data_IF_171407472266
#
_entry.id   IF_171407472266
#
_cell.length_a   1.000
_cell.length_b   1.000
_cell.length_c   1.000
_cell.angle_alpha   90.00
_cell.angle_beta   90.00
_cell.angle_gamma   90.00
#
_symmetry.space_group_name_H-M   'P 1'
#
loop_
_entity.id
_entity.type
_entity.pdbx_description
1 polymer ?
#
# COMPACT_ATOMS: atom_id res chain seq x y z
N UNK A 1 -8.27 -21.47 -17.98
CA UNK A 1 -7.50 -21.18 -18.25
C UNK A 1 -5.74 -21.66 -17.63
N UNK A 2 -4.90 -21.87 -18.14
CA UNK A 2 -3.50 -21.90 -17.21
C UNK A 2 -3.06 -20.56 -17.40
N UNK A 3 -2.67 -20.25 -16.37
CA UNK A 3 -2.16 -18.66 -15.91
C UNK A 3 -0.92 -18.43 -16.13
N UNK A 4 -0.30 -17.79 -16.38
CA UNK A 4 1.37 -18.04 -16.38
C UNK A 4 1.84 -17.03 -15.08
N UNK A 5 2.06 -18.59 -14.08
CA UNK A 5 2.47 -18.14 -12.95
C UNK A 5 4.02 -17.70 -12.70
N UNK A 6 4.73 -16.98 -13.85
CA UNK A 6 5.67 -16.00 -14.24
C UNK A 6 5.49 -14.81 -14.08
N UNK A 7 4.55 -14.61 -14.85
CA UNK A 7 3.96 -13.15 -14.97
C UNK A 7 3.43 -12.70 -13.25
N UNK A 8 2.37 -13.58 -13.13
CA UNK A 8 1.62 -13.51 -11.84
C UNK A 8 2.93 -12.96 -10.48
N UNK A 9 4.22 -14.00 -10.73
CA UNK A 9 5.13 -13.62 -10.02
C UNK A 9 5.76 -12.25 -9.87
N UNK A 10 5.56 -11.65 -11.74
CA UNK A 10 6.27 -10.34 -11.42
C UNK A 10 5.56 -8.80 -11.51
N UNK A 11 4.09 -9.11 -11.58
CA UNK A 11 3.32 -8.65 -10.86
C UNK A 11 2.98 -8.45 -9.60
N UNK A 12 3.09 -9.56 -8.56
CA UNK A 12 3.82 -9.59 -7.34
C UNK A 12 4.61 -8.62 -6.68
N UNK A 13 5.80 -9.00 -7.50
CA UNK A 13 7.13 -7.84 -7.17
C UNK A 13 6.59 -6.07 -7.52
N UNK A 14 6.12 -6.21 -8.82
CA UNK A 14 5.83 -4.87 -8.28
C UNK A 14 4.71 -3.84 -7.69
N UNK A 15 3.80 -4.78 -7.41
CA UNK A 15 2.61 -4.23 -6.27
C UNK A 15 3.12 -4.32 -5.08
N UNK A 16 4.14 -4.54 -4.57
CA UNK A 16 5.13 -4.82 -3.49
C UNK A 16 6.08 -3.33 -3.39
N UNK A 17 6.56 -3.07 -4.77
CA UNK A 17 7.28 -2.05 -5.02
C UNK A 17 6.02 -0.87 -4.57
N UNK A 18 4.75 -1.01 -5.20
CA UNK A 18 3.72 0.18 -5.08
C UNK A 18 3.69 0.81 -3.81
N UNK A 19 3.17 -1.04 -2.63
CA UNK A 19 2.92 -0.78 -1.48
C UNK A 19 4.46 0.00 -0.52
N UNK A 20 5.36 -0.66 -1.26
CA UNK A 20 6.01 0.31 -0.57
C UNK A 20 6.42 2.01 -1.47
N UNK A 21 5.92 2.42 -2.13
CA UNK A 21 5.84 4.24 -2.49
C UNK A 21 5.37 4.71 -1.63
N UNK A 22 3.73 3.89 -1.20
CA UNK A 22 2.40 4.39 -0.69
C UNK A 22 2.89 4.09 0.93
N UNK A 23 3.56 3.64 1.32
CA UNK A 23 4.00 3.69 2.57
C UNK A 23 5.04 4.87 3.27
N UNK A 24 6.44 4.75 1.96
CA UNK A 24 7.27 6.37 1.96
C UNK A 24 6.49 7.61 2.23
N UNK A 25 4.78 7.46 1.26
CA UNK A 25 4.27 8.74 0.92
C UNK A 25 3.89 9.04 2.06
N UNK A 26 3.03 7.99 2.95
CA UNK A 26 2.19 8.28 4.03
C UNK A 26 3.09 8.73 4.92
N UNK A 27 4.40 8.17 5.06
CA UNK A 27 5.43 8.14 5.63
C UNK A 27 5.73 10.07 6.20
N UNK A 28 6.10 10.41 4.56
CA UNK A 28 6.73 11.31 4.77
C UNK A 28 5.65 12.78 4.43
N UNK A 29 4.32 12.63 4.20
CA UNK A 29 2.86 13.54 4.25
C UNK A 29 2.69 13.61 6.30
N UNK A 30 3.01 12.42 7.12
CA UNK A 30 2.89 12.55 8.20
C UNK A 30 3.92 13.80 8.80
N UNK A 31 5.16 13.02 8.31
CA UNK A 31 6.38 14.14 9.03
C UNK A 31 5.54 15.80 8.71
N UNK A 32 5.55 16.14 7.48
CA UNK A 32 5.64 17.45 7.17
C UNK A 32 3.95 17.70 7.87
N UNK A 33 2.84 17.02 8.24
CA UNK A 33 1.61 17.64 8.92
C UNK A 33 1.98 18.11 10.08
N UNK A 34 3.11 17.28 11.02
CA UNK A 34 3.66 17.27 12.27
C UNK A 34 4.86 18.21 12.34
N UNK A 35 5.56 19.03 11.45
CA UNK A 35 5.63 20.23 11.51
C UNK A 35 5.14 21.51 11.14
N UNK A 36 4.10 21.26 9.67
CA UNK A 36 3.48 23.02 9.53
C UNK A 36 2.97 23.41 10.28
N UNK A 37 2.87 24.51 10.46
CA UNK A 37 1.76 25.51 10.82
C UNK A 37 0.69 26.02 10.11
N UNK A 38 0.71 25.96 8.64
CA UNK A 38 -0.15 26.29 7.74
C UNK A 38 -0.92 25.10 7.76
N UNK A 39 -2.58 25.72 8.46
CA UNK A 39 -3.72 24.67 8.28
C UNK A 39 -3.90 24.28 6.91
N UNK A 40 -3.95 25.48 5.87
CA UNK A 40 -4.74 24.79 4.59
C UNK A 40 -3.85 23.52 3.98
N UNK A 41 -2.07 23.63 4.54
CA UNK A 41 -1.25 23.25 3.93
C UNK A 41 -1.68 21.50 5.04
N UNK A 42 -1.82 21.92 5.69
CA UNK A 42 -2.54 20.60 7.12
C UNK A 42 -3.58 19.54 6.61
N UNK A 43 -4.37 20.16 5.90
CA UNK A 43 -5.47 19.75 5.35
C UNK A 43 -5.85 19.11 4.57
N UNK A 44 -5.12 19.74 3.14
CA UNK A 44 -4.60 18.70 2.30
C UNK A 44 -3.36 17.87 2.35
N UNK A 45 -2.19 17.68 3.35
CA UNK A 45 -1.88 16.65 2.86
C UNK A 45 -1.94 15.49 4.05
N UNK A 46 -3.11 16.20 5.46
CA UNK A 46 -3.94 15.08 5.55
C UNK A 46 -5.06 13.68 4.75
N UNK A 47 -5.59 15.02 3.98
CA UNK A 47 -6.69 14.45 2.98
C UNK A 47 -5.76 13.68 1.93
N UNK A 48 -4.61 13.68 1.44
CA UNK A 48 -3.52 12.75 0.74
C UNK A 48 -3.48 11.18 1.17
N UNK A 49 -2.42 12.08 2.91
CA UNK A 49 -2.27 10.65 3.41
C UNK A 49 -3.30 10.00 3.90
N UNK A 50 -4.72 9.67 3.85
CA UNK A 50 -5.35 9.14 4.11
C UNK A 50 -5.69 8.54 2.27
N UNK A 51 -6.15 8.97 1.77
CA UNK A 51 -6.33 8.37 0.53
C UNK A 51 -4.50 7.12 -0.34
N UNK A 52 -3.58 7.45 0.78
CA UNK A 52 -2.16 6.90 0.37
C UNK A 52 -2.59 5.60 0.94
N UNK A 53 -3.11 5.46 2.59
CA UNK A 53 -3.64 4.52 3.06
C UNK A 53 -4.46 3.75 2.67
N UNK A 54 -5.76 4.39 1.98
CA UNK A 54 -6.83 3.58 1.08
C UNK A 54 -5.88 2.96 0.47
N UNK A 55 -4.99 3.43 -0.86
CA UNK A 55 -4.64 2.59 -1.72
C UNK A 55 -3.25 1.49 -1.32
N UNK A 56 -2.81 1.64 -0.13
CA UNK A 56 -2.51 0.84 0.68
C UNK A 56 -2.89 -0.57 0.81
N UNK A 57 -3.81 -0.72 0.95
CA UNK A 57 -5.44 -1.41 1.85
C UNK A 57 -5.36 -2.12 0.50
N UNK A 58 -6.08 -1.29 -1.12
CA UNK A 58 -6.24 -1.98 -2.42
C UNK A 58 -5.19 -3.00 -2.75
N UNK A 59 -3.99 -2.33 -2.86
CA UNK A 59 -2.80 -2.86 -3.12
C UNK A 59 -2.50 -4.54 -2.45
N UNK A 60 -2.71 -4.55 -0.70
CA UNK A 60 -2.78 -5.31 -0.11
C UNK A 60 -3.45 -6.46 -1.24
N UNK A 61 -5.03 -6.38 -0.66
CA UNK A 61 -6.35 -7.25 -1.33
C UNK A 61 -5.81 -7.54 -2.98
N UNK A 62 -4.89 -7.18 -3.51
CA UNK A 62 -4.74 -7.71 -4.79
C UNK A 62 -3.66 -8.53 -4.74
N UNK A 63 -2.16 -8.38 -3.54
CA UNK A 63 -0.94 -8.93 -3.27
C UNK A 63 -1.47 -10.53 -2.97
N UNK A 64 -2.61 -9.99 -1.50
CA UNK A 64 -3.37 -11.72 -1.34
C UNK A 64 -3.70 -12.71 -3.05
N UNK A 65 -4.09 -12.19 -3.93
CA UNK A 65 -4.59 -12.91 -5.49
C UNK A 65 -3.38 -13.29 -5.50
N UNK A 66 -2.42 -12.37 -5.85
CA UNK A 66 -1.10 -13.00 -6.68
C UNK A 66 -0.19 -13.63 -6.03
N UNK A 67 0.10 -13.79 -4.51
CA UNK A 67 0.71 -14.67 -3.78
C UNK A 67 -0.06 -15.34 -2.81
N UNK A 68 -0.11 -16.47 -2.83
CA UNK A 68 -1.07 -17.67 -1.97
C UNK A 68 -0.02 -17.94 -1.07
N UNK A 69 1.06 -17.68 -1.03
CA UNK A 69 1.54 -18.01 0.32
C UNK A 69 1.85 -17.02 1.16
N UNK A 70 1.85 -15.88 0.95
CA UNK A 70 1.69 -14.33 1.92
C UNK A 70 0.84 -14.45 2.20
N UNK A 71 -1.10 -15.11 1.24
CA UNK A 71 -1.94 -15.28 1.90
C UNK A 71 -2.81 -15.88 2.46
N UNK A 72 -1.86 -16.98 2.67
CA UNK A 72 -1.76 -17.89 3.86
C UNK A 72 -1.33 -17.85 5.26
N UNK A 73 0.01 -16.51 5.22
CA UNK A 73 0.46 -16.06 6.13
C UNK A 73 -0.19 -15.04 6.79
N UNK A 74 -1.15 -14.13 5.78
CA UNK A 74 -2.44 -13.56 6.24
C UNK A 74 -3.59 -13.80 7.08
N UNK A 75 -4.21 -14.98 6.94
CA UNK A 75 -4.91 -15.87 7.09
C UNK A 75 -4.61 -16.37 8.67
N UNK A 76 -3.38 -17.23 8.50
CA UNK A 76 -2.71 -17.76 9.56
C UNK A 76 -2.96 -16.45 10.75
N UNK A 77 -2.63 -15.40 10.43
CA UNK A 77 -2.21 -14.38 11.61
C UNK A 77 -4.12 -13.40 11.91
N UNK A 78 -4.93 -14.24 11.12
CA UNK A 78 -6.57 -13.56 11.54
C UNK A 78 -6.65 -12.34 10.28
N UNK A 79 -6.02 -12.00 9.79
CA UNK A 79 -5.94 -11.32 8.72
C UNK A 79 -6.79 -11.31 7.09
#
# INVERSE_FOLDING_TARGET
MVYDLNATKKDAEKIRSDIIGEQDAIIQYQAHIDETKNKEVKEVLTHILNDEKEHTAELIKLLRKLDKVQDQKFEKEGL
#
